data_IF_517474800043
#
_entry.id   IF_517474800043
#
_cell.length_a   1.000
_cell.length_b   1.000
_cell.length_c   1.000
_cell.angle_alpha   90.00
_cell.angle_beta   90.00
_cell.angle_gamma   90.00
#
_symmetry.space_group_name_H-M   'P 1'
#
loop_
_entity.id
_entity.type
_entity.pdbx_description
1 polymer ?
#
# COMPACT_ATOMS: atom_id res chain seq x y z
N UNK A 1 1.82 20.34 -16.00
CA UNK A 1 1.57 20.33 -14.55
C UNK A 1 2.09 19.85 -13.41
N UNK A 2 2.33 20.82 -12.08
CA UNK A 2 3.07 21.03 -11.22
C UNK A 2 3.22 19.28 -10.96
N UNK A 3 4.66 19.30 -10.61
CA UNK A 3 5.25 18.31 -10.03
C UNK A 3 5.79 18.20 -8.97
N UNK A 4 5.64 17.67 -7.44
CA UNK A 4 6.65 17.51 -6.30
C UNK A 4 7.86 17.25 -6.42
N UNK A 5 8.86 17.67 -6.03
CA UNK A 5 10.20 17.52 -6.02
C UNK A 5 10.74 15.86 -6.42
N UNK A 6 11.82 15.76 -6.99
CA UNK A 6 11.84 14.20 -7.31
C UNK A 6 12.22 13.45 -5.86
N UNK A 7 13.06 13.74 -4.97
CA UNK A 7 13.21 13.33 -3.58
C UNK A 7 11.82 13.46 -3.09
N UNK A 8 10.95 14.02 -2.74
CA UNK A 8 10.19 14.06 -1.81
C UNK A 8 8.97 13.26 -2.84
N UNK A 9 8.95 13.19 -4.06
CA UNK A 9 7.91 12.32 -4.97
C UNK A 9 8.06 10.47 -4.10
N UNK A 10 9.51 10.36 -4.55
CA UNK A 10 10.52 9.37 -4.08
C UNK A 10 10.20 8.73 -2.81
N UNK A 11 10.80 9.57 -1.47
CA UNK A 11 9.85 9.07 -0.51
C UNK A 11 8.59 9.05 0.13
N UNK A 12 7.82 9.76 -0.34
CA UNK A 12 6.44 9.61 -0.74
C UNK A 12 6.36 8.48 -1.13
N UNK A 13 6.43 7.77 -2.40
CA UNK A 13 6.15 6.53 -2.68
C UNK A 13 6.59 5.41 -1.98
N UNK A 14 7.90 5.60 -1.77
CA UNK A 14 8.17 4.33 -0.85
C UNK A 14 7.78 3.96 0.67
N UNK A 15 7.91 6.05 1.26
CA UNK A 15 6.87 5.70 2.92
C UNK A 15 5.56 4.64 2.74
N UNK A 16 4.37 5.33 1.65
CA UNK A 16 3.82 4.74 1.37
C UNK A 16 3.51 3.04 0.84
N UNK A 17 4.29 3.01 0.32
CA UNK A 17 4.36 1.54 -0.26
C UNK A 17 4.85 0.80 1.07
N UNK A 18 6.00 0.94 1.72
CA UNK A 18 6.54 0.41 3.21
C UNK A 18 5.23 0.10 4.23
N UNK A 19 4.42 1.35 4.30
CA UNK A 19 3.46 1.27 4.91
C UNK A 19 2.38 0.08 4.82
N UNK A 20 2.01 0.16 3.66
CA UNK A 20 0.69 -0.92 3.10
C UNK A 20 1.92 -2.34 3.00
N UNK A 21 3.02 -2.80 2.89
CA UNK A 21 3.14 -3.71 3.44
C UNK A 21 3.97 -4.14 4.43
N UNK A 22 3.75 -2.98 5.67
CA UNK A 22 3.98 -2.88 6.87
C UNK A 22 2.43 -4.03 7.45
N UNK A 23 1.60 -3.52 7.14
CA UNK A 23 0.32 -3.81 7.21
C UNK A 23 -0.28 -4.92 6.46
N UNK A 24 0.14 -5.49 5.46
CA UNK A 24 0.33 -6.89 5.30
C UNK A 24 0.79 -8.09 6.29
N UNK A 25 2.50 -7.99 6.51
CA UNK A 25 3.01 -8.19 7.29
C UNK A 25 2.49 -8.27 8.71
N UNK A 26 1.96 -7.30 9.14
CA UNK A 26 1.27 -7.04 10.32
C UNK A 26 -0.24 -8.01 10.61
N UNK A 27 -0.88 -8.01 9.45
CA UNK A 27 -2.08 -8.62 9.33
C UNK A 27 -2.01 -10.01 8.82
N UNK A 28 -0.95 -10.67 8.27
CA UNK A 28 -0.57 -11.78 8.38
C UNK A 28 0.10 -12.69 9.91
N UNK A 29 0.56 -11.73 10.59
CA UNK A 29 0.77 -12.64 11.87
C UNK A 29 -0.24 -12.42 12.74
N UNK A 30 -1.39 -10.79 12.91
CA UNK A 30 -2.39 -11.32 14.15
C UNK A 30 -3.72 -11.87 13.41
N UNK A 31 -3.93 -12.13 11.89
CA UNK A 31 -5.11 -12.89 11.29
C UNK A 31 -5.85 -12.33 11.18
N UNK A 32 -6.21 -10.66 11.25
CA UNK A 32 -6.64 -9.41 11.17
C UNK A 32 -5.99 -8.41 9.87
N UNK A 33 -7.22 -8.26 9.12
CA UNK A 33 -6.61 -7.38 7.97
C UNK A 33 -7.40 -6.21 8.02
N UNK A 34 -7.17 -4.76 7.73
CA UNK A 34 -8.16 -4.02 8.22
C UNK A 34 -8.08 -3.33 6.43
N UNK A 35 -9.49 -3.51 5.93
CA UNK A 35 -9.89 -3.46 4.61
C UNK A 35 -10.69 -2.39 4.67
N UNK A 36 -11.01 -1.16 5.60
CA UNK A 36 -11.54 -0.22 5.18
C UNK A 36 -12.87 -0.07 5.81
N UNK A 37 -14.14 0.77 5.15
CA UNK A 37 -15.27 0.61 5.89
C UNK A 37 -16.02 0.06 5.02
N UNK A 38 -17.35 -0.41 5.44
CA UNK A 38 -18.39 -1.36 4.99
C UNK A 38 -19.69 -0.85 5.50
N UNK A 39 -19.73 0.22 5.08
CA UNK A 39 -20.92 1.41 5.16
C UNK A 39 -20.11 2.12 6.66
N UNK A 40 -21.08 2.02 7.73
CA UNK A 40 -19.90 2.65 9.11
C UNK A 40 -19.21 1.96 10.00
N UNK A 41 -19.12 0.80 9.20
CA UNK A 41 -18.26 0.35 10.36
C UNK A 41 -17.03 -0.45 9.81
N UNK A 42 -15.77 -0.23 10.66
CA UNK A 42 -14.41 -0.72 9.75
C UNK A 42 -14.39 -2.02 9.60
N UNK A 43 -14.09 -2.39 7.84
CA UNK A 43 -14.25 -3.66 7.37
C UNK A 43 -12.56 -4.31 7.96
N UNK A 44 -12.94 -5.80 8.55
CA UNK A 44 -11.64 -6.35 8.96
C UNK A 44 -11.91 -7.81 8.62
N UNK A 45 -11.69 -8.09 7.51
CA UNK A 45 -11.62 -9.61 7.39
C UNK A 45 -10.70 -10.53 8.28
N UNK A 46 -11.51 -11.36 8.89
CA UNK A 46 -10.05 -12.47 9.24
C UNK A 46 -9.90 -13.78 9.04
N UNK A 47 -8.78 -14.13 8.79
CA UNK A 47 -8.43 -15.44 8.52
C UNK A 47 -8.88 -16.49 8.54
N UNK A 48 -9.64 -16.91 9.90
CA UNK A 48 -10.25 -18.17 10.34
C UNK A 48 -11.82 -18.03 10.25
N UNK A 49 -12.22 -16.70 10.03
CA UNK A 49 -13.67 -16.26 9.62
C UNK A 49 -13.94 -16.26 8.38
N UNK A 50 -13.04 -16.00 7.36
CA UNK A 50 -13.08 -15.75 6.32
C UNK A 50 -11.84 -15.91 5.52
N UNK A 51 -11.32 -16.91 5.13
CA UNK A 51 -9.76 -16.94 4.72
C UNK A 51 -9.92 -16.37 3.40
N UNK A 52 -10.55 -16.65 2.06
CA UNK A 52 -10.91 -15.95 0.95
C UNK A 52 -10.72 -14.05 1.28
N UNK A 53 -11.47 -14.08 1.82
CA UNK A 53 -11.17 -12.32 2.05
C UNK A 53 -10.09 -11.68 2.61
N UNK A 54 -9.37 -12.56 3.58
CA UNK A 54 -8.39 -12.56 4.12
C UNK A 54 -7.37 -12.37 2.98
N UNK A 55 -7.10 -13.32 2.23
CA UNK A 55 -6.20 -13.36 1.17
C UNK A 55 -6.05 -12.71 0.32
N UNK A 56 -7.69 -12.38 -0.18
CA UNK A 56 -7.25 -11.18 -1.06
C UNK A 56 -7.55 -10.10 -0.73
N UNK A 57 -7.61 -9.49 0.41
CA UNK A 57 -6.93 -8.07 0.49
C UNK A 57 -5.79 -8.26 1.15
N UNK A 58 -4.73 -9.09 1.78
CA UNK A 58 -3.75 -9.29 2.03
C UNK A 58 -2.79 -9.27 0.51
N UNK A 59 -3.37 -9.87 -0.66
CA UNK A 59 -2.89 -9.94 -1.80
C UNK A 59 -2.62 -8.68 -2.04
N UNK A 60 -3.44 -7.68 -2.14
CA UNK A 60 -3.86 -6.64 -2.87
C UNK A 60 -3.02 -5.15 -2.16
N UNK A 61 -2.63 -5.62 -0.54
CA UNK A 61 -2.03 -4.79 0.02
C UNK A 61 -0.25 -5.44 0.02
N UNK A 62 0.04 -6.40 -0.34
CA UNK A 62 1.06 -6.76 -1.00
C UNK A 62 1.61 -6.13 -1.82
N UNK A 63 0.59 -6.46 -3.21
CA UNK A 63 0.81 -6.08 -4.82
C UNK A 63 1.02 -4.46 -4.96
N UNK A 64 -0.03 -3.90 -4.35
CA UNK A 64 0.02 -2.22 -4.19
C UNK A 64 1.30 -1.71 -3.38
N UNK A 65 1.52 -1.80 -2.15
CA UNK A 65 2.56 -1.92 -1.55
C UNK A 65 3.88 -1.87 -2.23
N UNK A 66 4.00 -3.19 -3.08
CA UNK A 66 5.29 -3.68 -3.97
C UNK A 66 5.46 -2.27 -4.80
N UNK A 67 4.08 -1.69 -5.83
CA UNK A 67 3.78 -1.06 -6.76
C UNK A 67 4.51 0.17 -6.64
N UNK A 68 4.05 0.24 -5.26
CA UNK A 68 4.46 2.21 -4.95
C UNK A 68 5.93 1.95 -4.56
N UNK A 69 6.60 1.10 -3.59
CA UNK A 69 7.62 1.42 -3.42
C UNK A 69 8.92 1.08 -4.87
N UNK A 70 8.26 -0.02 -5.91
CA UNK A 70 8.91 -0.22 -7.03
C UNK A 70 9.06 1.87 -7.39
N UNK A 71 7.52 1.96 -7.77
CA UNK A 71 7.61 3.13 -8.20
C UNK A 71 8.61 4.32 -8.06
N UNK A 72 8.65 4.33 -6.42
CA UNK A 72 9.20 5.20 -5.73
C UNK A 72 10.39 5.07 -6.32
N UNK A 73 11.47 4.14 -6.00
CA UNK A 73 12.56 3.96 -6.41
C UNK A 73 12.73 4.14 -8.02
N UNK A 74 12.06 3.74 -9.00
CA UNK A 74 12.35 4.22 -9.91
C UNK A 74 12.01 6.09 -10.45
N UNK A 75 11.34 6.46 -9.25
CA UNK A 75 11.72 7.88 -9.39
C UNK A 75 13.15 9.03 -9.13
N UNK A 76 13.30 7.94 -7.80
CA UNK A 76 14.57 8.11 -7.17
C UNK A 76 15.87 8.32 -7.93
N UNK A 77 16.06 7.31 -9.02
CA UNK A 77 16.84 6.93 -10.31
C UNK A 77 16.39 7.47 -11.71
N UNK A 78 15.50 8.34 -11.65
CA UNK A 78 15.09 9.65 -12.53
C UNK A 78 14.67 8.03 -14.02
N UNK A 79 13.93 7.07 -13.46
CA UNK A 79 12.77 6.05 -14.34
C UNK A 79 11.55 5.99 -14.91
N UNK A 80 11.04 7.34 -13.52
CA UNK A 80 9.76 6.94 -13.85
C UNK A 80 9.74 8.51 -13.38
N UNK A 81 8.13 9.30 -13.71
CA UNK A 81 7.97 10.59 -13.68
C UNK A 81 7.88 11.21 -12.27
N UNK A 82 8.17 11.83 -11.17
CA UNK A 82 7.80 12.42 -10.38
C UNK A 82 6.35 12.65 -10.07
N UNK A 83 5.89 12.56 -8.95
CA UNK A 83 4.36 12.76 -8.20
C UNK A 83 4.02 13.78 -8.99
N UNK A 84 2.69 14.43 -9.55
CA UNK A 84 2.20 15.05 -10.43
C UNK A 84 1.05 15.37 -9.07
N UNK A 85 1.30 17.26 -8.78
CA UNK A 85 0.52 17.95 -8.22
C UNK A 85 -0.67 18.19 -9.15
N UNK A 86 -2.15 18.19 -8.90
CA UNK A 86 -3.23 18.60 -9.54
C UNK A 86 -3.32 19.71 -10.05
#
# INVERSE_FOLDING_TARGET
>A
METLPVPISALVLCAAGAAFLYTAVRAHATGELPAGSKGFRAYRPRRDESPGAFYFFQLLYVTFGSWLAIHGVLVAIGRAAPLALR
#
